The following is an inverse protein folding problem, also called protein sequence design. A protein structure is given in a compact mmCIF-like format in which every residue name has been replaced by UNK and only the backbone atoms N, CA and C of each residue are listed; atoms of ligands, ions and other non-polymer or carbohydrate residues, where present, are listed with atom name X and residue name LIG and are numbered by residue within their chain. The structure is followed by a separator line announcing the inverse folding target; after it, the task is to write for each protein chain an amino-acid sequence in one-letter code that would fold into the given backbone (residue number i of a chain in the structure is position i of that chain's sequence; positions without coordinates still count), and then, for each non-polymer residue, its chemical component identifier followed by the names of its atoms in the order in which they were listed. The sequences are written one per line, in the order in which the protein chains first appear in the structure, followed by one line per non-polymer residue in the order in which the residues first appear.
data_IF_774655548973
#
_entry.id   IF_774655548973
#
_cell.length_a   1.000
_cell.length_b   1.000
_cell.length_c   1.000
_cell.angle_alpha   90.00
_cell.angle_beta   90.00
_cell.angle_gamma   90.00
#
_symmetry.space_group_name_H-M   'P 1'
#
loop_
_entity.id
_entity.type
_entity.pdbx_description
1 polymer ?
#
# COMPACT_ATOMS: atom_id res chain seq x y z
N UNK A 1 2.08 -12.25 -4.78
CA UNK A 1 2.04 -13.19 -5.96
C UNK A 1 2.15 -11.97 -7.34
N UNK A 2 3.15 -11.99 -7.88
CA UNK A 2 3.09 -10.74 -9.13
C UNK A 2 2.34 -11.00 -10.20
N UNK A 3 1.61 -11.51 -10.26
CA UNK A 3 0.07 -12.01 -11.11
C UNK A 3 -0.93 -11.10 -11.13
N UNK A 4 -1.80 -10.89 -12.38
CA UNK A 4 -3.20 -10.20 -12.40
C UNK A 4 -3.50 -10.75 -11.46
N UNK A 5 -4.07 -11.91 -11.59
CA UNK A 5 -5.17 -12.78 -10.77
C UNK A 5 -4.93 -13.28 -9.46
N UNK A 6 -3.68 -13.14 -8.92
CA UNK A 6 -3.49 -13.67 -7.58
C UNK A 6 -3.05 -12.02 -7.05
N UNK A 7 -3.13 -10.43 -7.69
CA UNK A 7 -3.28 -9.59 -7.17
C UNK A 7 -4.74 -9.41 -6.62
N UNK A 8 -5.58 -9.80 -7.64
CA UNK A 8 -6.83 -9.06 -7.10
C UNK A 8 -7.92 -10.52 -6.57
N UNK A 9 -6.93 -11.12 -6.32
CA UNK A 9 -7.52 -12.23 -5.44
C UNK A 9 -6.80 -12.58 -4.37
N UNK A 10 -5.69 -13.41 -3.78
CA UNK A 10 -4.83 -13.59 -2.57
C UNK A 10 -4.38 -11.91 -2.50
N UNK A 11 -3.72 -11.22 -2.71
CA UNK A 11 -3.26 -10.32 -2.50
C UNK A 11 -4.26 -9.16 -1.93
N UNK A 12 -5.43 -9.07 -2.55
CA UNK A 12 -5.77 -8.33 -1.93
C UNK A 12 -7.15 -8.59 -0.93
N UNK A 13 -7.29 -9.77 -1.12
CA UNK A 13 -7.61 -11.13 0.74
C UNK A 13 -6.80 -10.90 1.51
N UNK A 14 -5.44 -10.78 1.74
CA UNK A 14 -4.48 -10.83 2.73
C UNK A 14 -4.65 -9.54 2.62
N UNK A 15 -4.77 -8.61 2.19
CA UNK A 15 -4.65 -7.19 2.58
C UNK A 15 -5.71 -6.32 3.16
N UNK A 16 -6.86 -7.24 3.04
CA UNK A 16 -7.97 -6.71 4.01
C UNK A 16 -7.84 -7.55 5.47
N UNK A 17 -7.35 -8.86 5.50
CA UNK A 17 -7.18 -9.53 6.56
C UNK A 17 -6.26 -8.72 7.54
N UNK A 18 -5.10 -8.45 6.67
CA UNK A 18 -4.42 -7.65 7.75
C UNK A 18 -4.70 -6.36 8.06
N UNK A 19 -5.34 -5.28 7.16
CA UNK A 19 -6.19 -3.89 7.91
C UNK A 19 -7.14 -4.52 8.73
N UNK A 20 -7.79 -5.42 8.77
CA UNK A 20 -8.69 -5.77 9.68
C UNK A 20 -7.88 -6.36 11.61
N UNK A 21 -6.86 -7.20 11.00
CA UNK A 21 -5.49 -7.53 11.90
C UNK A 21 -5.15 -6.13 12.68
N UNK A 22 -4.69 -5.58 12.36
CA UNK A 22 -3.65 -4.33 12.58
C UNK A 22 -5.10 -3.30 13.37
N UNK A 23 -6.47 -3.43 12.66
CA UNK A 23 -7.29 -2.54 13.23
C UNK A 23 -7.57 -2.99 14.85
N UNK A 24 -7.83 -4.33 14.67
CA UNK A 24 -8.05 -5.39 16.10
C UNK A 24 -6.97 -4.47 17.12
N UNK A 25 -5.72 -4.87 16.66
CA UNK A 25 -4.27 -4.63 17.55
C UNK A 25 -4.08 -3.11 17.93
N UNK A 26 -4.53 -2.22 16.91
CA UNK A 26 -3.93 -1.18 17.03
C UNK A 26 -5.03 -0.34 18.04
N UNK A 27 -6.66 -0.82 18.17
CA UNK A 27 -7.61 -0.44 19.47
C UNK A 27 -6.95 -1.04 21.08
N UNK A 28 -6.61 -2.57 20.42
CA UNK A 28 -6.10 -3.20 22.17
C UNK A 28 -5.07 -2.14 22.36
N UNK A 29 -4.05 -2.71 21.59
CA UNK A 29 -3.22 -1.72 22.29
C UNK A 29 -2.62 -0.28 22.25
N UNK A 30 -3.48 0.51 21.47
CA UNK A 30 -2.96 1.85 20.99
C UNK A 30 -4.13 2.34 21.69
N UNK A 31 -5.54 1.67 21.23
CA UNK A 31 -6.91 2.96 21.39
C UNK A 31 -7.24 3.62 20.29
N UNK A 32 -6.70 3.17 18.95
CA UNK A 32 -6.57 3.44 17.62
C UNK A 32 -8.63 2.65 17.31
N UNK A 33 -9.23 3.90 17.12
CA UNK A 33 -10.34 3.32 17.42
C UNK A 33 -11.22 3.48 16.27
N UNK A 34 -10.49 4.46 15.39
CA UNK A 34 -10.91 4.34 13.47
C UNK A 34 -10.84 3.27 12.66
N UNK A 35 -10.03 2.40 13.06
CA UNK A 35 -10.36 1.29 12.34
C UNK A 35 -11.02 0.00 12.18
N UNK A 36 -11.80 0.35 13.85
CA UNK A 36 -12.63 -0.84 14.52
C UNK A 36 -13.72 -1.12 13.50
N UNK A 37 -14.63 -0.15 12.84
CA UNK A 37 -15.59 0.18 12.24
C UNK A 37 -14.81 -0.37 10.63
N UNK A 38 -14.31 -0.64 10.23
CA UNK A 38 -13.84 -0.42 8.89
C UNK A 38 -14.99 -1.59 8.15
N UNK A 39 -15.86 -1.32 7.60
CA UNK A 39 -16.82 -2.24 7.22
C UNK A 39 -16.20 -3.00 5.90
N UNK A 40 -15.86 -4.34 5.55
CA UNK A 40 -15.81 -5.00 4.40
C UNK A 40 -16.94 -4.42 3.12
N UNK A 41 -16.92 -3.24 2.25
CA UNK A 41 -17.57 -2.61 1.53
C UNK A 41 -16.78 -2.86 0.45
N UNK A 42 -17.24 -1.96 -0.89
CA UNK A 42 -17.41 -2.06 -2.19
C UNK A 42 -15.94 -1.39 -2.13
N UNK A 43 -15.61 0.03 -1.33
CA UNK A 43 -14.71 0.90 -1.44
C UNK A 43 -13.29 -0.03 -1.03
N UNK A 44 -13.28 -0.39 0.20
CA UNK A 44 -12.13 -1.47 1.17
C UNK A 44 -12.06 -2.63 -0.14
N UNK A 45 -12.74 -3.54 -0.92
CA UNK A 45 -12.04 -3.96 -1.58
C UNK A 45 -11.92 -3.61 -2.99
N UNK A 46 -12.46 -2.55 -3.26
CA UNK A 46 -12.00 -1.95 -4.40
C UNK A 46 -10.35 -0.97 -4.10
N UNK A 47 -9.96 -0.44 -2.79
CA UNK A 47 -9.07 -0.70 -2.84
C UNK A 47 -7.93 -1.50 -2.39
N UNK A 48 -7.99 -2.39 -2.37
CA UNK A 48 -7.65 -3.54 -1.92
C UNK A 48 -7.00 -4.13 -3.46
N UNK A 49 -8.01 -4.13 -4.36
CA UNK A 49 -7.52 -4.58 -5.57
C UNK A 49 -6.44 -3.55 -6.30
N UNK A 50 -6.97 -2.10 -6.13
CA UNK A 50 -5.95 -1.06 -6.57
C UNK A 50 -4.98 -0.96 -6.59
N UNK A 51 -4.68 -1.43 -4.76
CA UNK A 51 -3.39 -1.38 -4.40
C UNK A 51 -2.87 -2.74 -4.89
N UNK A 52 -3.19 -3.64 -5.00
CA UNK A 52 -2.32 -5.06 -5.24
C UNK A 52 -2.18 -4.85 -6.99
N UNK A 53 -3.14 -4.72 -7.41
CA UNK A 53 -2.38 -4.69 -8.88
C UNK A 53 -1.35 -3.47 -9.18
N UNK A 54 -1.16 -2.13 -8.49
CA UNK A 54 -0.69 -1.25 -8.55
C UNK A 54 1.03 -1.61 -8.30
N UNK A 55 0.98 -2.98 -6.94
CA UNK A 55 2.16 -3.33 -6.49
C UNK A 55 2.85 -4.50 -8.21
N UNK A 56 1.80 -5.17 -8.38
CA UNK A 56 2.21 -5.61 -9.77
C UNK A 56 2.89 -4.95 -10.85
N UNK A 57 2.07 -3.91 -11.09
CA UNK A 57 2.46 -2.99 -11.81
C UNK A 57 4.18 -2.34 -11.65
N UNK A 58 4.38 -2.22 -10.67
CA UNK A 58 5.08 -1.37 -10.04
C UNK A 58 6.57 -2.59 -10.30
N UNK A 59 6.10 -4.19 -10.27
CA UNK A 59 6.95 -4.94 -10.14
C UNK A 59 7.36 -4.94 -12.24
N UNK A 60 6.59 -4.93 -12.35
CA UNK A 60 6.80 -5.00 -14.25
C UNK A 60 7.97 -3.98 -14.53
N UNK A 61 8.22 -2.76 -13.66
CA UNK A 61 9.10 -2.08 -14.02
C UNK A 61 10.91 -2.51 -13.41
N UNK A 62 10.79 -3.19 -12.25
CA UNK A 62 12.21 -3.79 -11.62
C UNK A 62 12.47 -4.91 -11.35
N UNK A 63 11.36 -5.81 -11.36
CA UNK A 63 11.64 -7.24 -11.17
C UNK A 63 11.79 -7.92 -12.33
N UNK A 64 12.93 -8.75 -12.43
CA UNK A 64 13.19 -9.99 -13.33
C UNK A 64 11.45 -10.92 -13.33
N UNK A 65 11.50 -11.93 -14.82
CA UNK A 65 10.46 -12.93 -14.69
C UNK A 65 9.14 -12.88 -13.90
N UNK A 66 8.37 -11.24 -13.97
CA UNK A 66 7.05 -11.51 -13.72
C UNK A 66 6.08 -12.04 -14.01
N UNK A 67 5.18 -13.23 -13.53
CA UNK A 67 4.82 -13.92 -14.42
C UNK A 67 3.08 -13.34 -14.68
N UNK A 68 2.90 -12.56 -14.97
CA UNK A 68 2.00 -11.20 -15.10
C UNK A 68 0.55 -12.01 -15.24
N UNK A 69 0.37 -13.07 -16.43
CA UNK A 69 -0.69 -13.48 -16.95
C UNK A 69 -0.87 -14.83 -16.31
N UNK A 70 -0.18 -15.47 -15.19
CA UNK A 70 -0.24 -16.62 -14.55
C UNK A 70 -2.04 -16.18 -14.22
N UNK A 71 -2.67 -17.79 -14.06
CA UNK A 71 -2.22 -19.07 -14.87
C UNK A 71 -3.34 -19.56 -15.95
N UNK A 72 -2.88 -18.78 -16.43
CA UNK A 72 -3.17 -18.54 -17.86
C UNK A 72 -2.60 -19.03 -19.42
N UNK A 73 -1.07 -18.92 -18.53
CA UNK A 73 -0.39 -18.86 -19.83
C UNK A 73 1.18 -19.55 -18.29
N UNK A 74 0.83 -21.14 -19.07
CA UNK A 74 2.37 -21.80 -17.75
C UNK A 74 3.54 -22.39 -18.24
N UNK A 75 3.27 -21.68 -19.94
CA UNK A 75 4.97 -21.91 -20.25
C UNK A 75 6.41 -21.07 -20.67
N UNK A 76 6.30 -20.68 -19.62
CA UNK A 76 7.57 -19.90 -19.27
C UNK A 76 7.53 -18.41 -20.38
N UNK A 77 7.27 -18.32 -21.36
CA UNK A 77 7.38 -17.51 -22.60
C UNK A 77 6.68 -16.18 -21.77
N UNK A 78 5.95 -15.91 -20.86
CA UNK A 78 5.56 -14.54 -20.54
C UNK A 78 5.57 -14.23 -19.22
N UNK A 79 6.79 -14.43 -18.42
CA UNK A 79 7.73 -13.62 -17.42
C UNK A 79 8.36 -12.47 -18.29
N UNK A 80 7.59 -11.66 -18.04
CA UNK A 80 7.74 -10.30 -18.25
C UNK A 80 9.08 -9.44 -17.74
N UNK A 81 10.02 -9.65 -18.00
CA UNK A 81 11.71 -8.91 -17.73
C UNK A 81 10.65 -7.22 -17.44
N UNK A 82 11.75 -6.62 -16.01
CA UNK A 82 10.90 -5.25 -15.85
C UNK A 82 11.72 -4.55 -16.61
N UNK A 83 10.64 -3.49 -17.09
CA UNK A 83 11.30 -2.36 -18.27
C UNK A 83 12.47 -1.63 -17.92
N UNK A 84 12.92 -1.45 -16.64
CA UNK A 84 14.23 -0.49 -16.45
C UNK A 84 15.55 -1.61 -16.39
N UNK A 85 14.90 -3.02 -15.98
CA UNK A 85 16.43 -4.03 -16.14
C UNK A 85 17.43 -3.57 -17.22
N UNK A 86 16.89 -3.69 -18.62
CA UNK A 86 17.90 -3.80 -19.59
C UNK A 86 18.31 -2.31 -19.36
N UNK A 87 17.92 -1.32 -19.05
CA UNK A 87 18.75 -0.35 -19.33
C UNK A 87 19.84 0.12 -17.81
N UNK A 88 19.12 -0.06 -16.90
CA UNK A 88 19.83 0.12 -15.43
C UNK A 88 20.33 -1.39 -15.11
N UNK A 89 20.06 -1.97 -15.09
CA UNK A 89 20.03 -3.33 -13.84
C UNK A 89 19.13 -3.38 -13.21
N UNK A 90 19.20 -4.64 -12.75
CA UNK A 90 17.84 -4.62 -11.24
C UNK A 90 18.33 -4.28 -10.09
N UNK A 91 19.33 -3.71 -9.72
CA UNK A 91 19.51 -3.13 -8.14
C UNK A 91 19.45 -1.43 -8.51
N UNK A 92 20.01 -0.55 -9.45
CA UNK A 92 19.48 0.91 -9.82
C UNK A 92 18.34 0.64 -10.28
N UNK A 93 17.48 -0.11 -11.02
CA UNK A 93 16.25 -0.19 -10.84
C UNK A 93 15.56 0.16 -10.03
N UNK A 94 15.32 -1.03 -8.74
CA UNK A 94 14.94 -1.02 -7.83
C UNK A 94 14.66 0.21 -6.78
N UNK A 95 16.37 0.75 -6.68
CA UNK A 95 16.41 1.86 -5.96
C UNK A 95 15.62 3.06 -6.43
N UNK A 96 15.92 3.18 -7.91
CA UNK A 96 14.86 3.91 -8.35
C UNK A 96 13.70 4.25 -8.11
N UNK A 97 13.23 3.17 -8.46
CA UNK A 97 11.61 2.92 -8.25
C UNK A 97 11.15 2.89 -6.55
N UNK A 98 11.95 2.60 -5.80
CA UNK A 98 12.02 2.83 -3.99
C UNK A 98 11.56 4.48 -3.75
N UNK A 99 12.78 5.17 -4.56
CA UNK A 99 13.19 6.66 -4.31
C UNK A 99 11.23 7.19 -4.78
N UNK A 100 11.12 6.66 -6.13
CA UNK A 100 9.55 7.40 -6.68
C UNK A 100 8.76 7.24 -5.70
N UNK A 101 8.49 5.95 -5.39
CA UNK A 101 7.44 5.42 -4.38
C UNK A 101 7.37 5.80 -3.16
N UNK A 102 8.76 6.34 -2.35
CA UNK A 102 8.75 6.80 -1.61
C UNK A 102 8.51 8.19 -1.94
N UNK A 103 8.83 9.32 -2.19
CA UNK A 103 8.39 10.36 -2.88
C UNK A 103 7.29 10.68 -2.63
N UNK A 104 6.56 9.68 -3.14
CA UNK A 104 4.86 9.99 -3.79
C UNK A 104 3.96 9.61 -2.40
N UNK A 105 4.44 8.49 -1.80
CA UNK A 105 3.89 8.11 -0.10
C UNK A 105 3.93 9.43 0.67
N UNK A 106 5.46 10.13 0.53
CA UNK A 106 5.64 11.29 1.20
C UNK A 106 4.61 12.75 1.41
N UNK A 107 4.64 12.77 0.03
CA UNK A 107 3.85 14.08 -0.97
C UNK A 107 2.36 13.70 -0.50
N UNK A 108 2.31 12.50 -0.49
CA UNK A 108 0.59 11.92 -0.31
C UNK A 108 -0.02 12.28 1.44
N UNK A 109 1.21 11.93 2.13
CA UNK A 109 0.98 11.64 3.75
C UNK A 109 0.95 13.46 3.99
N UNK A 110 2.08 14.13 3.45
CA UNK A 110 2.37 15.68 3.74
C UNK A 110 0.69 16.39 3.17
N UNK A 111 0.12 16.21 2.05
CA UNK A 111 -1.04 16.60 2.31
C UNK A 111 -1.92 16.70 2.64
N UNK A 112 -2.15 15.37 2.88
CA UNK A 112 -3.79 14.88 3.63
C UNK A 112 -3.46 15.05 5.33
N UNK A 113 -1.69 15.35 5.79
CA UNK A 113 -2.13 15.86 6.95
C UNK A 113 -2.39 17.17 6.71
N UNK A 114 -1.87 18.09 6.02
CA UNK A 114 -2.16 19.52 5.88
C UNK A 114 -3.39 19.31 5.61
N UNK A 115 -4.16 19.06 5.25
CA UNK A 115 -5.84 18.90 4.49
C UNK A 115 -6.51 19.06 6.04
N UNK A 116 -5.84 17.94 6.83
CA UNK A 116 -6.14 17.39 8.33
C UNK A 116 -5.96 18.47 9.56
N UNK A 117 -5.27 19.46 8.87
CA UNK A 117 -4.75 20.81 10.00
C UNK A 117 -3.68 20.34 10.67
N UNK A 118 -2.96 19.25 10.43
CA UNK A 118 -2.03 18.42 11.38
C UNK A 118 -0.14 18.78 10.97
N UNK A 119 0.61 19.09 11.04
CA UNK A 119 1.68 19.36 10.55
C UNK A 119 2.66 18.10 10.60
N UNK A 120 3.66 18.15 9.53
CA UNK A 120 4.29 16.78 9.04
C UNK A 120 5.30 16.49 10.00
N UNK A 121 5.67 17.57 10.64
CA UNK A 121 6.93 17.91 11.51
C UNK A 121 6.12 17.31 12.89
N UNK A 122 5.20 17.80 13.52
CA UNK A 122 4.26 16.99 14.48
C UNK A 122 4.29 15.63 14.51
N UNK A 123 4.41 15.04 13.33
CA UNK A 123 3.93 13.76 13.56
C UNK A 123 5.59 12.76 13.58
N UNK A 124 6.43 13.53 12.65
CA UNK A 124 7.74 13.35 13.00
C UNK A 124 7.98 13.39 14.78
N UNK A 125 7.84 15.10 14.74
CA UNK A 125 8.42 14.90 16.32
C UNK A 125 7.80 14.36 17.74
N UNK A 126 6.89 13.92 17.36
CA UNK A 126 6.14 13.57 18.58
C UNK A 126 4.80 12.61 18.24
N UNK A 127 5.18 11.30 17.77
CA UNK A 127 4.01 10.39 17.07
C UNK A 127 3.00 10.06 17.61
N UNK A 128 3.38 10.26 18.99
CA UNK A 128 1.81 9.38 19.81
C UNK A 128 1.13 10.69 20.28
N UNK A 129 1.56 11.85 20.88
CA UNK A 129 0.65 13.11 20.22
C UNK A 129 0.10 13.13 18.86
N UNK A 130 1.32 13.00 17.84
CA UNK A 130 -0.18 13.45 16.66
C UNK A 130 -0.62 11.89 16.73
N UNK A 131 -0.86 10.93 16.97
CA UNK A 131 -1.45 10.30 16.98
C UNK A 131 -2.91 10.20 17.91
N UNK A 132 -2.83 10.81 18.91
CA UNK A 132 -4.15 10.78 19.90
C UNK A 132 -4.87 11.85 19.02
N UNK A 133 -4.21 12.82 18.76
CA UNK A 133 -5.02 14.13 17.66
C UNK A 133 -6.08 13.50 16.66
N UNK A 134 -4.71 12.70 16.02
CA UNK A 134 -5.75 11.60 14.48
C UNK A 134 -7.14 11.48 15.43
N UNK A 135 -7.26 10.61 16.40
CA UNK A 135 -8.00 9.80 16.99
C UNK A 135 -9.06 10.72 17.21
N UNK A 136 -9.11 11.80 18.04
CA UNK A 136 -10.07 12.62 18.40
C UNK A 136 -10.28 13.35 17.30
N UNK A 137 -9.76 13.53 16.21
CA UNK A 137 -10.35 13.80 15.18
C UNK A 137 -11.87 13.07 14.44
N UNK A 138 -10.95 11.83 14.34
CA UNK A 138 -11.74 10.45 13.61
C UNK A 138 -13.60 10.39 14.65
N UNK A 139 -12.80 10.58 15.88
CA UNK A 139 -14.15 10.49 17.04
C UNK A 139 -15.74 11.32 16.72
N UNK A 140 -15.06 12.86 16.47
CA UNK A 140 -15.55 13.97 16.37
C UNK A 140 -16.62 13.99 14.95
N UNK A 141 -15.62 13.11 14.15
CA UNK A 141 -16.56 12.86 12.38
C UNK A 141 -17.54 11.79 12.16
N UNK A 142 -17.99 10.92 13.16
CA UNK A 142 -18.51 10.28 13.60
C UNK A 142 -19.48 10.39 14.59
#
# INVERSE_FOLDING_TARGET
MHSIVGAVTIDAALTILFVKMIGKIGVERWGIHGFTNAKIDAALLASAAIGSLSHVFVDCLHHPANPIFWPFLIDGSYYVDGLLISSLGVLPASIMVALIAGAIIVAITVRALNKSGYSFWLVLSNPTKALSLITESLAKAN
#
